data_IF_121753390494
#
_entry.id   IF_121753390494
#
_cell.length_a   1.000
_cell.length_b   1.000
_cell.length_c   1.000
_cell.angle_alpha   90.00
_cell.angle_beta   90.00
_cell.angle_gamma   90.00
#
_symmetry.space_group_name_H-M   'P 1'
#
loop_
_entity.id
_entity.type
_entity.pdbx_description
1 polymer ?
#
# COMPACT_ATOMS: atom_id res chain seq x y z
N UNK A 1 15.26 4.06 -24.41
CA UNK A 1 14.06 3.57 -24.42
C UNK A 1 13.53 2.54 -23.56
N UNK A 2 13.05 3.08 -22.07
CA UNK A 2 13.47 1.50 -21.77
C UNK A 2 11.83 0.61 -22.30
N UNK A 3 11.95 -0.53 -21.86
CA UNK A 3 10.84 -1.54 -22.24
C UNK A 3 9.79 -1.54 -20.85
N UNK A 4 10.56 -2.00 -19.82
CA UNK A 4 9.33 -1.59 -18.74
C UNK A 4 9.48 -0.67 -18.02
N UNK A 5 7.77 -0.84 -17.45
CA UNK A 5 7.51 0.72 -16.43
C UNK A 5 8.06 0.89 -14.97
N UNK A 6 8.22 -0.47 -14.55
CA UNK A 6 8.05 -0.88 -12.60
C UNK A 6 9.50 -1.86 -12.86
N UNK A 7 10.64 -1.49 -11.98
CA UNK A 7 12.01 -2.48 -11.58
C UNK A 7 11.88 -2.50 -9.89
N UNK A 8 11.28 -3.51 -9.48
CA UNK A 8 10.90 -3.71 -7.83
C UNK A 8 12.17 -4.67 -7.35
N UNK A 9 12.77 -3.88 -6.71
CA UNK A 9 14.09 -4.52 -5.96
C UNK A 9 13.89 -4.79 -4.89
N UNK A 10 14.46 -6.43 -4.42
CA UNK A 10 14.21 -6.76 -2.61
C UNK A 10 15.48 -7.28 -2.30
N UNK A 11 16.01 -7.49 -1.17
CA UNK A 11 17.32 -7.64 -0.69
C UNK A 11 16.79 -8.75 0.39
N UNK A 12 17.14 -9.68 0.10
CA UNK A 12 16.98 -10.86 1.55
C UNK A 12 18.38 -11.57 2.17
N UNK A 13 18.74 -11.79 3.38
CA UNK A 13 19.57 -12.39 4.08
C UNK A 13 18.28 -13.68 4.69
N UNK A 14 19.26 -14.68 5.82
CA UNK A 14 19.72 -15.46 6.66
C UNK A 14 18.36 -14.90 7.60
N UNK A 15 17.23 -15.79 7.68
CA UNK A 15 16.76 -14.99 8.80
C UNK A 15 16.33 -16.31 9.72
N UNK A 16 16.64 -16.06 11.36
CA UNK A 16 16.34 -17.22 12.32
C UNK A 16 15.01 -17.98 12.45
N UNK A 17 13.90 -17.25 12.39
CA UNK A 17 12.85 -17.90 12.54
C UNK A 17 11.97 -17.40 11.26
N UNK A 18 11.47 -18.63 10.20
CA UNK A 18 10.85 -18.65 8.98
C UNK A 18 11.69 -18.03 7.50
N UNK A 19 10.84 -18.52 7.27
CA UNK A 19 11.25 -17.36 5.37
C UNK A 19 9.97 -16.80 4.57
N UNK A 20 10.25 -15.35 4.31
CA UNK A 20 9.16 -14.27 4.19
C UNK A 20 9.23 -14.26 2.70
N UNK A 21 10.56 -14.48 2.40
CA UNK A 21 10.94 -14.27 0.65
C UNK A 21 9.89 -14.53 -0.27
N UNK A 22 9.60 -16.03 0.12
CA UNK A 22 8.97 -16.52 -1.00
C UNK A 22 7.76 -16.47 -1.38
N UNK A 23 7.01 -15.97 0.12
CA UNK A 23 5.57 -15.01 0.10
C UNK A 23 5.22 -13.97 -0.45
N UNK A 24 6.53 -13.00 -0.52
CA UNK A 24 6.72 -11.69 -0.76
C UNK A 24 6.17 -11.65 -2.94
N UNK A 25 7.35 -12.71 -2.84
CA UNK A 25 7.21 -12.73 -4.16
C UNK A 25 6.05 -13.22 -5.13
N UNK A 26 5.55 -14.43 -3.97
CA UNK A 26 3.95 -14.85 -4.93
C UNK A 26 3.33 -13.63 -4.36
N UNK A 27 2.95 -12.81 -3.57
CA UNK A 27 1.97 -11.56 -3.70
C UNK A 27 2.17 -10.61 -4.57
N UNK A 28 3.77 -10.06 -5.21
CA UNK A 28 3.84 -9.87 -5.94
C UNK A 28 3.29 -9.97 -7.19
N UNK A 29 3.55 -11.59 -7.68
CA UNK A 29 2.88 -11.72 -9.04
C UNK A 29 1.66 -11.90 -8.93
N UNK A 30 1.23 -12.85 -7.97
CA UNK A 30 -0.43 -13.11 -7.61
C UNK A 30 -1.78 -11.27 -7.87
N UNK A 31 -1.19 -10.36 -7.08
CA UNK A 31 -1.49 -9.16 -7.20
C UNK A 31 -1.14 -7.94 -8.74
N UNK A 32 -0.79 -8.72 -9.33
CA UNK A 32 -0.46 -8.51 -10.77
C UNK A 32 -1.02 -9.05 -12.13
N UNK A 33 -1.55 -8.87 -12.91
CA UNK A 33 -2.17 -9.16 -14.10
C UNK A 33 -0.90 -9.34 -14.66
N UNK A 34 -1.30 -10.40 -15.80
CA UNK A 34 -0.36 -10.50 -16.89
C UNK A 34 0.36 -9.98 -17.47
N UNK A 35 -0.27 -8.39 -18.23
CA UNK A 35 -0.01 -7.33 -18.53
C UNK A 35 1.44 -6.38 -17.90
N UNK A 36 1.03 -6.08 -16.10
CA UNK A 36 1.59 -5.85 -15.65
C UNK A 36 2.68 -6.77 -15.13
N UNK A 37 3.21 -7.76 -15.37
CA UNK A 37 4.15 -8.56 -15.58
C UNK A 37 4.86 -8.48 -16.53
N UNK A 38 4.44 -8.31 -17.56
CA UNK A 38 5.24 -8.22 -18.71
C UNK A 38 6.16 -6.65 -18.76
N UNK A 39 5.42 -5.35 -17.95
CA UNK A 39 5.80 -4.68 -17.77
C UNK A 39 6.46 -3.96 -16.60
N UNK A 40 6.91 -5.12 -15.51
CA UNK A 40 7.83 -5.23 -14.08
C UNK A 40 8.97 -6.38 -14.52
N UNK A 41 9.83 -5.78 -14.11
CA UNK A 41 10.84 -7.11 -13.89
C UNK A 41 11.31 -6.74 -12.33
N UNK A 42 11.55 -8.06 -11.51
CA UNK A 42 11.65 -8.16 -10.19
C UNK A 42 13.01 -8.65 -9.87
N UNK A 43 13.82 -7.69 -9.24
CA UNK A 43 15.08 -7.67 -8.81
C UNK A 43 15.58 -8.42 -7.65
N UNK A 44 16.12 -9.56 -7.22
CA UNK A 44 16.39 -9.95 -5.86
C UNK A 44 17.89 -10.22 -5.92
N UNK A 45 18.03 -9.69 -4.71
CA UNK A 45 19.68 -9.71 -4.13
C UNK A 45 19.51 -10.77 -2.61
N UNK A 46 19.98 -11.80 -2.94
CA UNK A 46 20.53 -12.75 -1.95
C UNK A 46 21.67 -12.40 -1.37
N UNK A 47 21.61 -11.51 -0.41
CA UNK A 47 23.01 -11.03 0.36
C UNK A 47 23.65 -11.88 1.05
N UNK A 48 23.24 -12.74 1.72
CA UNK A 48 23.71 -13.48 2.59
C UNK A 48 24.97 -13.98 1.93
N UNK A 49 25.93 -14.20 3.19
CA UNK A 49 27.01 -14.40 2.70
C UNK A 49 27.18 -16.21 2.89
N UNK A 50 26.32 -16.87 3.01
CA UNK A 50 26.04 -17.81 3.61
C UNK A 50 25.74 -19.05 2.41
N UNK A 51 26.61 -19.64 1.66
CA UNK A 51 26.44 -20.20 0.49
C UNK A 51 25.31 -21.17 0.21
N UNK A 52 25.41 -22.13 1.15
CA UNK A 52 24.33 -23.48 1.47
C UNK A 52 23.25 -22.63 1.79
N UNK A 53 22.54 -21.58 2.38
CA UNK A 53 21.24 -20.83 2.66
C UNK A 53 20.99 -20.15 1.07
N UNK A 54 22.18 -19.78 0.32
CA UNK A 54 21.69 -19.32 -0.81
C UNK A 54 21.19 -19.93 -1.79
N UNK A 55 21.97 -21.39 -2.20
CA UNK A 55 21.93 -22.23 -3.27
C UNK A 55 20.51 -22.77 -2.71
N UNK A 56 20.17 -23.05 -1.35
CA UNK A 56 18.85 -23.89 -1.51
C UNK A 56 17.53 -23.04 -1.57
N UNK A 57 17.88 -21.17 -1.32
CA UNK A 57 17.02 -20.25 -1.72
C UNK A 57 17.04 -19.86 -3.09
N UNK A 58 18.07 -20.66 -3.86
CA UNK A 58 17.87 -20.38 -5.38
C UNK A 58 16.90 -21.48 -5.75
N UNK A 59 17.13 -22.95 -4.94
CA UNK A 59 16.46 -23.87 -5.51
C UNK A 59 14.94 -24.08 -5.06
N UNK A 60 14.76 -23.04 -4.43
CA UNK A 60 13.04 -22.81 -3.70
C UNK A 60 12.51 -21.54 -4.78
N UNK A 61 13.35 -20.81 -5.43
CA UNK A 61 12.91 -20.08 -6.19
C UNK A 61 12.60 -20.39 -7.93
N UNK A 62 13.73 -21.23 -7.91
CA UNK A 62 13.13 -22.13 -9.38
C UNK A 62 12.57 -22.89 -9.43
N UNK A 63 12.39 -23.65 -8.88
CA UNK A 63 11.13 -24.62 -8.47
C UNK A 63 9.56 -23.81 -8.22
N UNK A 64 9.39 -22.23 -8.00
CA UNK A 64 8.22 -22.20 -7.59
C UNK A 64 8.20 -20.65 -8.83
N UNK A 65 9.11 -20.34 -8.91
CA UNK A 65 8.62 -18.91 -10.08
C UNK A 65 9.68 -19.60 -11.55
N UNK A 66 9.45 -20.50 -12.26
CA UNK A 66 10.38 -21.17 -13.60
C UNK A 66 9.86 -20.25 -14.56
N UNK A 67 8.82 -19.75 -14.47
CA UNK A 67 8.51 -18.91 -15.77
C UNK A 67 8.52 -17.39 -15.77
N UNK A 68 8.80 -16.65 -14.15
CA UNK A 68 9.13 -15.76 -13.97
C UNK A 68 10.99 -15.39 -14.30
N UNK A 69 11.74 -16.32 -13.97
CA UNK A 69 13.24 -16.54 -14.44
C UNK A 69 13.20 -16.99 -16.10
N UNK A 70 12.51 -17.49 -16.55
CA UNK A 70 12.74 -17.95 -17.91
C UNK A 70 12.54 -17.01 -18.88
N UNK A 71 11.37 -15.72 -18.44
CA UNK A 71 10.58 -14.87 -19.47
C UNK A 71 11.66 -13.75 -19.05
N UNK A 72 12.22 -13.57 -17.82
CA UNK A 72 13.52 -12.44 -17.29
C UNK A 72 12.35 -11.67 -16.54
N UNK A 73 11.34 -11.87 -16.03
CA UNK A 73 10.88 -10.99 -14.69
C UNK A 73 11.11 -11.21 -13.81
N UNK A 74 11.79 -12.11 -13.09
CA UNK A 74 12.53 -12.14 -12.20
C UNK A 74 14.20 -12.33 -11.91
N UNK A 75 14.65 -11.73 -11.43
CA UNK A 75 16.52 -11.79 -11.61
C UNK A 75 16.40 -12.22 -10.29
N UNK A 76 17.32 -12.99 -10.05
CA UNK A 76 18.03 -13.28 -8.95
C UNK A 76 19.73 -13.01 -8.60
N UNK A 77 20.38 -12.14 -8.01
CA UNK A 77 21.69 -11.79 -7.76
C UNK A 77 21.79 -12.29 -6.55
N UNK A 78 23.33 -12.35 -6.66
CA UNK A 78 24.16 -12.65 -5.48
C UNK A 78 25.67 -11.51 -5.62
N UNK A 79 26.05 -10.93 -4.43
CA UNK A 79 27.09 -9.44 -4.88
C UNK A 79 28.51 -10.40 -3.72
N UNK A 80 29.49 -10.96 -4.19
CA UNK A 80 30.67 -12.02 -3.85
C UNK A 80 30.96 -10.90 -2.50
N UNK A 81 31.22 -11.35 -1.37
CA UNK A 81 31.83 -10.81 -0.31
C UNK A 81 33.19 -9.67 -0.50
N UNK A 82 34.11 -10.01 -1.00
CA UNK A 82 35.08 -9.28 -1.67
C UNK A 82 34.56 -8.19 -2.28
N UNK A 83 33.45 -7.89 -2.74
CA UNK A 83 33.00 -6.69 -3.53
C UNK A 83 32.49 -5.77 -2.24
N UNK A 84 32.40 -5.86 -1.28
CA UNK A 84 31.82 -4.83 0.00
C UNK A 84 32.76 -4.40 0.83
N UNK A 85 32.38 -3.08 0.89
CA UNK A 85 33.82 -2.12 1.58
C UNK A 85 33.78 -3.05 3.10
N UNK A 86 35.05 -2.74 3.52
CA UNK A 86 35.06 -2.97 4.83
C UNK A 86 33.49 -3.11 5.93
N UNK A 87 33.13 -4.20 6.61
CA UNK A 87 31.99 -4.14 7.26
C UNK A 87 32.83 -5.00 9.03
N UNK A 88 34.16 -4.90 8.92
CA UNK A 88 34.77 -5.16 10.72
C UNK A 88 35.41 -3.13 10.79
N UNK A 89 35.45 -2.91 12.31
CA UNK A 89 35.81 -1.68 12.15
C UNK A 89 34.92 -0.76 12.35
N UNK A 90 33.93 -0.59 12.04
CA UNK A 90 32.71 0.37 11.85
C UNK A 90 32.59 1.32 12.74
N UNK A 91 32.37 2.63 12.16
CA UNK A 91 31.99 3.97 12.98
C UNK A 91 31.06 3.21 13.92
N UNK A 92 31.20 3.78 15.36
CA UNK A 92 30.27 3.59 16.27
C UNK A 92 29.16 5.28 16.76
N UNK A 93 28.02 5.34 15.82
CA UNK A 93 27.30 6.21 16.00
C UNK A 93 26.05 5.75 16.54
N UNK A 94 24.89 6.47 17.24
CA UNK A 94 23.67 6.36 17.69
C UNK A 94 23.78 5.08 19.06
N UNK A 95 24.75 5.16 19.43
CA UNK A 95 25.15 3.87 21.06
C UNK A 95 24.76 2.57 20.71
N UNK A 96 24.11 2.07 18.91
CA UNK A 96 24.21 0.78 18.55
C UNK A 96 25.38 -0.42 18.88
N UNK A 97 24.42 -1.52 19.45
CA UNK A 97 25.58 -2.64 19.77
C UNK A 97 26.07 -2.90 18.15
N UNK A 98 27.64 -3.49 18.44
CA UNK A 98 28.19 -3.60 17.14
C UNK A 98 27.76 -4.44 15.71
N UNK A 99 26.73 -5.31 16.37
CA UNK A 99 26.71 -6.23 15.47
C UNK A 99 25.30 -5.39 14.80
N UNK A 100 24.59 -5.07 15.35
CA UNK A 100 23.35 -3.66 14.94
C UNK A 100 23.92 -2.64 14.01
N UNK A 101 25.31 -1.85 14.59
CA UNK A 101 25.72 -1.65 13.49
C UNK A 101 26.52 -1.98 12.28
N UNK A 102 26.82 -3.39 12.25
CA UNK A 102 27.73 -3.93 11.04
C UNK A 102 26.27 -4.66 9.87
N UNK A 103 24.87 -4.77 10.68
CA UNK A 103 23.59 -4.84 9.67
C UNK A 103 23.62 -3.70 9.44
N UNK A 104 22.94 -2.97 10.00
CA UNK A 104 22.58 -1.83 9.37
C UNK A 104 23.39 -1.10 8.25
N UNK A 105 24.77 -0.72 8.69
CA UNK A 105 26.03 -1.23 7.26
C UNK A 105 25.95 -2.04 6.28
N UNK A 106 26.04 -3.05 6.61
CA UNK A 106 25.76 -3.99 5.39
C UNK A 106 24.57 -4.27 4.57
N UNK A 107 23.45 -3.47 5.41
CA UNK A 107 21.92 -3.40 4.72
C UNK A 107 22.16 -2.23 3.73
N UNK A 108 22.75 -1.14 4.35
CA UNK A 108 23.21 -0.28 2.80
C UNK A 108 24.03 -0.13 1.74
N UNK A 109 24.72 -0.94 1.91
CA UNK A 109 25.64 -1.66 0.90
C UNK A 109 24.78 -2.57 0.07
N UNK A 110 23.70 -3.50 0.55
CA UNK A 110 23.31 -4.61 0.23
C UNK A 110 22.04 -3.44 -1.23
N UNK A 111 21.52 -2.40 -0.35
CA UNK A 111 20.62 -1.79 -1.24
C UNK A 111 21.02 -0.70 -2.24
N UNK A 112 22.43 -0.46 -1.87
CA UNK A 112 23.18 0.15 -3.16
C UNK A 112 24.01 -0.64 -4.13
N UNK A 113 23.96 -1.96 -4.05
CA UNK A 113 24.08 -2.90 -5.12
C UNK A 113 22.69 -3.21 -5.93
N UNK A 114 22.05 -3.62 -5.24
CA UNK A 114 20.28 -3.75 -5.63
C UNK A 114 19.62 -2.86 -6.54
N UNK A 115 20.22 -1.37 -6.17
CA UNK A 115 20.01 -0.10 -6.75
C UNK A 115 20.27 -0.26 -7.73
N UNK A 116 21.72 0.37 -8.04
CA UNK A 116 22.33 0.08 -8.78
C UNK A 116 22.75 -0.68 -9.77
N UNK A 117 22.26 -1.90 -9.65
CA UNK A 117 22.16 -3.24 -10.68
C UNK A 117 20.75 -2.70 -11.67
N UNK A 118 19.58 -2.33 -10.75
CA UNK A 118 18.30 -2.06 -11.04
C UNK A 118 18.16 -0.77 -11.71
N UNK A 119 18.85 0.15 -11.83
CA UNK A 119 19.59 1.25 -12.68
C UNK A 119 18.92 1.08 -14.32
N UNK A 120 18.30 1.62 -14.73
CA UNK A 120 17.98 1.59 -16.38
C UNK A 120 17.23 0.15 -16.74
N UNK A 121 16.53 -0.30 -16.10
CA UNK A 121 15.76 -1.84 -16.66
C UNK A 121 14.31 -1.41 -16.44
N UNK A 122 13.88 -0.13 -16.06
CA UNK A 122 12.69 0.47 -16.09
C UNK A 122 12.76 1.62 -15.76
N UNK A 123 11.16 2.48 -16.69
CA UNK A 123 10.95 3.74 -15.72
C UNK A 123 11.41 4.03 -14.38
N UNK A 124 10.83 3.74 -13.48
CA UNK A 124 10.83 3.72 -11.94
C UNK A 124 11.50 2.41 -11.34
N UNK A 125 11.77 2.75 -10.50
CA UNK A 125 12.50 1.75 -9.40
C UNK A 125 11.63 1.91 -7.80
N UNK A 126 11.15 0.56 -7.32
CA UNK A 126 10.37 0.41 -6.53
C UNK A 126 11.14 -0.22 -5.21
N UNK A 127 11.53 0.29 -4.23
CA UNK A 127 12.25 -0.65 -3.05
C UNK A 127 11.03 -1.49 -2.19
N UNK A 128 11.70 -3.14 -2.17
CA UNK A 128 10.72 -3.49 -1.37
C UNK A 128 11.57 -4.27 -0.40
N UNK A 129 10.92 -4.55 0.66
CA UNK A 129 12.31 -5.95 1.58
C UNK A 129 11.32 -7.10 1.43
N UNK A 130 11.69 -7.92 2.35
CA UNK A 130 11.62 -9.96 1.50
C UNK A 130 10.46 -10.08 2.47
N UNK A 131 9.80 -9.56 3.33
CA UNK A 131 8.73 -9.54 4.30
C UNK A 131 7.71 -8.60 4.13
N UNK A 132 7.40 -8.31 2.64
CA UNK A 132 5.65 -7.62 2.41
C UNK A 132 4.91 -8.08 1.82
N UNK A 133 3.34 -8.31 2.31
CA UNK A 133 2.32 -8.05 1.31
C UNK A 133 2.15 -7.32 0.27
N UNK A 134 1.49 -7.46 -1.05
CA UNK A 134 0.82 -6.24 -1.81
C UNK A 134 -0.82 -6.19 -1.70
N UNK A 135 -0.95 -4.95 -2.10
CA UNK A 135 -2.46 -4.54 -2.49
C UNK A 135 -2.57 -4.80 -4.12
N UNK A 136 -3.68 -5.29 -4.23
CA UNK A 136 -4.16 -6.09 -5.33
C UNK A 136 -4.01 -4.91 -6.36
N UNK A 137 -3.82 -5.14 -7.43
CA UNK A 137 -3.26 -4.13 -8.50
C UNK A 137 -2.10 -3.30 -8.35
N UNK A 138 -1.58 -3.27 -7.26
CA UNK A 138 -0.54 -1.93 -6.94
C UNK A 138 0.21 -1.67 -8.18
N UNK A 139 0.65 -2.22 -9.18
CA UNK A 139 1.28 -2.13 -10.22
C UNK A 139 0.21 -0.77 -10.60
N UNK A 140 -0.82 -1.42 -11.41
CA UNK A 140 -1.56 -0.17 -11.78
C UNK A 140 -1.76 1.16 -11.15
N UNK A 141 -1.84 1.05 -9.69
CA UNK A 141 -2.37 2.34 -8.91
C UNK A 141 -0.75 3.12 -9.14
N UNK A 142 0.52 3.00 -8.67
CA UNK A 142 1.60 3.06 -9.33
C UNK A 142 1.46 4.00 -10.36
N UNK A 143 1.59 3.25 -11.21
CA UNK A 143 1.69 4.07 -12.61
C UNK A 143 0.28 5.10 -12.81
N UNK A 144 -0.70 4.54 -12.65
CA UNK A 144 -1.85 6.33 -11.99
C UNK A 144 -1.62 7.25 -11.29
N UNK A 145 -0.75 6.74 -9.98
CA UNK A 145 0.00 8.18 -9.16
C UNK A 145 1.14 8.61 -9.87
N UNK A 146 2.24 7.76 -10.26
CA UNK A 146 3.43 8.28 -11.03
C UNK A 146 3.00 9.35 -12.07
N UNK A 147 1.50 9.13 -12.88
CA UNK A 147 1.40 9.63 -14.20
C UNK A 147 0.49 10.89 -13.58
N UNK A 148 -0.29 10.94 -12.32
CA UNK A 148 -1.05 11.99 -11.66
C UNK A 148 0.39 13.11 -11.71
N UNK A 149 1.83 12.87 -10.88
CA UNK A 149 2.49 13.37 -10.27
C UNK A 149 3.13 13.92 -11.30
N UNK A 150 3.86 13.33 -12.79
CA UNK A 150 4.24 13.68 -13.75
C UNK A 150 3.53 14.99 -14.31
N UNK A 151 2.19 15.24 -14.47
CA UNK A 151 1.04 15.90 -15.00
C UNK A 151 1.23 17.08 -14.28
N UNK A 152 1.51 17.22 -12.95
CA UNK A 152 1.85 18.49 -12.61
C UNK A 152 3.31 19.87 -12.74
N UNK A 153 4.17 18.81 -13.70
CA UNK A 153 5.38 19.74 -13.92
C UNK A 153 6.22 20.10 -12.46
N UNK A 154 5.86 19.22 -11.52
CA UNK A 154 6.63 19.48 -10.12
C UNK A 154 7.90 18.34 -10.38
N UNK A 155 8.88 18.60 -9.98
CA UNK A 155 10.10 17.93 -9.70
C UNK A 155 9.86 17.29 -8.12
N UNK A 156 9.90 15.59 -8.51
CA UNK A 156 9.88 15.08 -7.17
C UNK A 156 11.59 13.63 -7.05
N UNK A 157 11.83 13.53 -6.09
CA UNK A 157 12.62 12.37 -5.56
C UNK A 157 11.76 11.15 -5.58
N UNK A 158 11.12 11.69 -4.41
CA UNK A 158 10.65 9.77 -4.15
C UNK A 158 9.10 10.14 -3.72
N UNK A 159 8.57 9.20 -4.39
CA UNK A 159 7.19 8.90 -4.02
C UNK A 159 6.64 7.79 -3.13
N UNK A 160 6.22 7.47 -1.80
CA UNK A 160 5.74 6.61 -1.20
C UNK A 160 5.20 6.14 -1.35
N UNK A 161 4.83 4.92 -1.04
CA UNK A 161 3.61 3.62 -1.18
C UNK A 161 2.73 3.23 0.32
N UNK A 162 4.23 3.31 1.51
CA UNK A 162 3.79 2.97 2.49
C UNK A 162 4.63 3.66 3.83
N UNK A 163 3.70 4.01 4.93
CA UNK A 163 4.93 5.37 5.70
C UNK A 163 5.92 4.03 6.66
N UNK A 164 6.08 2.71 6.23
CA UNK A 164 7.17 1.96 7.11
C UNK A 164 8.33 2.01 6.38
N UNK A 165 9.43 2.17 6.95
CA UNK A 165 10.80 2.79 7.00
C UNK A 165 10.70 2.55 5.57
N UNK A 166 11.51 1.58 4.63
CA UNK A 166 12.30 1.83 3.61
C UNK A 166 11.37 1.14 2.42
N UNK A 167 9.91 0.69 3.02
CA UNK A 167 9.08 -0.41 2.24
C UNK A 167 8.33 0.80 1.16
N UNK A 168 8.33 0.51 -0.18
CA UNK A 168 7.32 1.03 -1.19
C UNK A 168 7.95 2.16 -1.14
N UNK A 169 8.99 2.90 -1.35
CA UNK A 169 10.12 3.94 -1.70
C UNK A 169 9.88 3.52 -3.50
N UNK A 170 9.39 4.77 -4.22
CA UNK A 170 9.41 4.72 -6.24
C UNK A 170 10.82 6.03 -6.11
N UNK A 171 11.44 5.51 -6.83
CA UNK A 171 12.17 6.53 -7.58
C UNK A 171 12.02 6.73 -9.07
N UNK A 172 12.38 7.78 -9.48
CA UNK A 172 13.26 7.34 -10.80
C UNK A 172 14.01 7.00 -11.39
N UNK A 173 14.57 5.96 -12.27
CA UNK A 173 15.51 4.87 -12.82
C UNK A 173 16.53 5.39 -12.41
N UNK A 174 16.41 6.82 -13.74
CA UNK A 174 17.74 7.67 -13.86
C UNK A 174 18.45 7.94 -12.50
N UNK A 175 17.67 8.55 -11.41
CA UNK A 175 17.94 8.61 -9.94
C UNK A 175 18.78 7.92 -9.32
N UNK A 176 18.42 6.58 -9.80
CA UNK A 176 18.98 5.35 -8.97
C UNK A 176 20.47 4.91 -8.94
N UNK A 177 21.11 5.48 -9.87
CA UNK A 177 22.85 5.52 -9.74
C UNK A 177 23.06 6.52 -8.50
N UNK A 178 22.24 7.41 -8.48
CA UNK A 178 22.96 8.78 -7.78
C UNK A 178 22.20 8.23 -6.21
N UNK A 179 21.73 7.63 -5.65
CA UNK A 179 20.75 6.89 -4.79
C UNK A 179 21.64 5.90 -4.05
N UNK A 180 22.27 4.80 -4.83
CA UNK A 180 23.20 3.72 -4.77
C UNK A 180 24.37 4.51 -4.63
N UNK A 181 25.07 5.23 -5.15
CA UNK A 181 26.68 6.08 -4.51
C UNK A 181 25.92 6.54 -3.30
N UNK A 182 25.07 7.28 -2.95
CA UNK A 182 24.77 8.25 -1.85
C UNK A 182 24.58 6.41 -0.46
N UNK A 183 24.20 5.53 -0.74
CA UNK A 183 23.98 4.65 0.15
C UNK A 183 25.31 4.01 0.57
N UNK A 184 26.17 4.34 -0.44
CA UNK A 184 27.35 3.29 0.02
C UNK A 184 28.23 4.26 0.28
N UNK A 185 28.40 5.54 -0.08
CA UNK A 185 29.12 6.74 0.75
C UNK A 185 28.82 6.79 1.94
N UNK A 186 27.53 6.95 2.73
CA UNK A 186 27.52 7.27 3.93
C UNK A 186 26.74 5.60 4.62
N UNK A 187 27.52 4.26 4.17
CA UNK A 187 27.09 3.09 4.46
C UNK A 187 27.41 2.56 5.68
N UNK A 188 28.47 3.68 6.87
CA UNK A 188 28.58 3.22 7.86
C UNK A 188 27.92 4.38 8.76
N UNK A 189 27.20 5.13 8.54
CA UNK A 189 26.78 6.56 9.37
C UNK A 189 25.78 6.65 9.76
N UNK A 190 24.64 6.01 9.46
CA UNK A 190 22.99 6.08 9.99
C UNK A 190 22.35 4.79 8.66
N UNK A 191 21.39 4.33 9.40
CA UNK A 191 20.43 3.15 8.71
C UNK A 191 20.11 3.83 7.45
N UNK A 192 19.31 2.64 6.65
CA UNK A 192 18.70 3.40 4.90
C UNK A 192 17.79 3.96 5.24
N UNK A 193 17.05 3.93 6.02
CA UNK A 193 15.41 4.54 6.45
C UNK A 193 15.85 6.04 6.51
N UNK A 194 16.83 6.76 7.41
CA UNK A 194 17.03 7.64 7.54
C UNK A 194 18.14 8.48 6.54
N UNK A 195 19.12 7.74 5.90
CA UNK A 195 19.93 8.66 4.52
C UNK A 195 18.75 8.53 3.13
N UNK A 196 17.56 7.74 3.46
CA UNK A 196 16.91 8.02 2.47
C UNK A 196 16.18 9.28 2.77
N UNK A 197 15.72 10.05 3.83
CA UNK A 197 14.91 10.89 4.29
C UNK A 197 16.33 11.77 4.03
N UNK A 198 17.49 11.94 4.18
CA UNK A 198 17.99 12.81 4.08
C UNK A 198 18.46 13.18 2.46
N UNK A 199 18.62 12.18 1.97
CA UNK A 199 18.65 11.65 0.23
C UNK A 199 17.49 13.00 -0.17
N UNK A 200 16.43 12.94 0.17
CA UNK A 200 15.01 13.40 -0.30
C UNK A 200 15.27 14.66 -0.12
N UNK A 201 15.76 15.30 0.88
CA UNK A 201 16.13 16.77 1.14
C UNK A 201 17.03 17.19 0.64
N UNK A 202 17.92 16.91 0.30
CA UNK A 202 18.85 16.35 -0.66
C UNK A 202 18.75 17.21 -1.95
N UNK A 203 17.77 16.26 -2.57
CA UNK A 203 17.20 16.33 -3.85
C UNK A 203 16.44 17.20 -3.99
N UNK A 204 16.59 18.45 -2.84
CA UNK A 204 15.53 19.42 -2.76
C UNK A 204 13.87 19.21 -2.50
N UNK A 205 13.26 17.99 -2.27
CA UNK A 205 12.34 17.75 -2.24
C UNK A 205 11.49 17.79 -0.34
N UNK A 206 10.94 18.45 -0.07
CA UNK A 206 11.37 18.79 1.40
C UNK A 206 9.87 18.32 1.86
N UNK A 207 8.86 17.75 1.00
CA UNK A 207 7.62 17.52 1.72
C UNK A 207 7.73 16.31 0.96
N UNK A 208 7.02 14.98 2.02
CA UNK A 208 6.86 13.62 1.58
C UNK A 208 5.77 13.68 0.94
N UNK A 209 5.79 13.03 -0.49
CA UNK A 209 5.16 12.83 -1.37
C UNK A 209 4.96 11.18 -0.68
N UNK A 210 3.23 11.04 -0.24
CA UNK A 210 2.72 10.22 0.32
C UNK A 210 1.62 9.58 0.03
N UNK A 211 1.30 8.31 -1.13
CA UNK A 211 0.31 7.75 -1.63
C UNK A 211 -0.64 6.96 -0.40
N UNK A 212 -2.08 7.54 -0.02
CA UNK A 212 -2.77 6.22 1.14
C UNK A 212 -4.05 5.96 0.14
N UNK A 213 -4.31 4.66 0.23
CA UNK A 213 -3.87 3.88 1.23
C UNK A 213 -3.00 3.28 0.96
N UNK A 214 -1.71 2.66 1.66
CA UNK A 214 -0.42 2.20 1.85
C UNK A 214 -0.98 0.93 0.50
N UNK A 215 0.36 0.53 -0.31
CA UNK A 215 0.41 -0.71 -1.21
C UNK A 215 0.77 -1.45 -0.75
N UNK A 216 1.46 -1.27 0.35
CA UNK A 216 2.18 -2.42 1.34
C UNK A 216 2.26 -2.63 2.56
N UNK A 217 2.21 -4.39 2.88
CA UNK A 217 2.32 -4.00 4.31
C UNK A 217 3.40 -5.16 5.12
N UNK A 218 4.33 -5.04 5.60
CA UNK A 218 5.18 -5.83 6.24
C UNK A 218 4.39 -6.65 7.16
N UNK A 219 4.77 -7.88 6.58
CA UNK A 219 4.23 -9.28 6.96
C UNK A 219 4.81 -10.09 8.04
N UNK A 220 6.50 -9.89 8.33
CA UNK A 220 7.03 -10.10 9.29
C UNK A 220 7.06 -10.09 10.44
N UNK A 221 6.65 -10.83 11.16
CA UNK A 221 6.74 -11.12 12.83
C UNK A 221 7.92 -11.40 13.28
N UNK A 222 8.89 -11.42 13.02
CA UNK A 222 9.80 -11.56 13.60
C UNK A 222 11.22 -10.73 12.55
N UNK A 223 12.37 -9.98 13.09
CA UNK A 223 12.98 -9.34 12.69
C UNK A 223 14.42 -10.23 12.08
N UNK A 224 14.57 -9.79 10.63
CA UNK A 224 15.46 -10.20 10.14
C UNK A 224 17.15 -9.94 10.90
N UNK A 225 17.34 -8.79 11.84
CA UNK A 225 18.42 -8.57 12.30
C UNK A 225 18.98 -9.79 13.61
N UNK A 226 17.69 -9.84 14.22
CA UNK A 226 17.77 -10.25 16.01
C UNK A 226 16.54 -11.68 15.89
N UNK A 227 15.93 -11.61 15.20
CA UNK A 227 14.67 -12.31 15.81
C UNK A 227 13.44 -11.97 16.47
N UNK A 228 13.56 -10.72 17.18
CA UNK A 228 12.87 -10.26 18.11
C UNK A 228 11.38 -10.05 16.91
N UNK A 229 10.37 -9.96 18.04
CA UNK A 229 9.16 -10.07 17.49
C UNK A 229 8.73 -8.75 17.07
N UNK A 230 7.99 -8.41 16.03
CA UNK A 230 7.98 -6.93 15.23
C UNK A 230 6.55 -6.97 15.11
N UNK A 231 5.76 -5.62 15.49
CA UNK A 231 4.69 -5.29 15.42
C UNK A 231 4.33 -4.13 14.70
N UNK A 232 5.06 -4.33 13.64
CA UNK A 232 4.91 -2.50 13.08
C UNK A 232 4.20 -3.05 11.70
N UNK A 233 2.98 -2.37 11.63
CA UNK A 233 1.83 -2.42 10.60
C UNK A 233 1.47 -1.29 10.09
N UNK A 234 1.04 -0.97 8.83
CA UNK A 234 0.77 0.23 8.14
C UNK A 234 -0.49 0.33 8.30
N UNK A 235 -0.72 1.62 9.37
CA UNK A 235 -2.45 2.01 9.53
C UNK A 235 -3.00 1.98 8.13
N UNK A 236 -2.55 2.59 6.96
CA UNK A 236 -3.12 2.55 6.21
C UNK A 236 -3.10 1.79 4.69
N UNK A 237 -2.79 0.26 5.09
CA UNK A 237 -2.75 -0.37 3.85
C UNK A 237 -4.25 -1.17 4.05
N UNK A 238 -4.23 -1.24 2.47
CA UNK A 238 -5.42 -1.74 2.11
C UNK A 238 -5.25 -2.87 1.17
N UNK A 239 -5.69 -4.21 1.28
CA UNK A 239 -5.34 -5.23 0.47
C UNK A 239 -6.09 -5.11 -0.72
N UNK A 240 -6.97 -4.14 -0.79
CA UNK A 240 -7.78 -4.03 -1.97
C UNK A 240 -8.31 -2.36 -2.55
N UNK A 241 -7.87 -2.02 -2.88
CA UNK A 241 -7.32 -0.53 -3.49
C UNK A 241 -7.96 0.30 -4.65
N UNK A 242 -9.00 -1.11 -5.01
CA UNK A 242 -10.28 -0.20 -6.47
C UNK A 242 -10.66 0.90 -6.15
N UNK A 243 -10.79 1.65 -6.36
CA UNK A 243 -11.69 3.01 -6.15
C UNK A 243 -13.22 2.28 -6.67
N UNK A 244 -13.80 3.21 -5.61
CA UNK A 244 -15.54 3.61 -5.55
C UNK A 244 -16.00 3.51 -6.91
N UNK A 245 -17.26 3.30 -7.70
CA UNK A 245 -17.67 3.71 -8.92
C UNK A 245 -18.02 5.61 -8.67
N UNK A 246 -17.98 5.85 -9.67
CA UNK A 246 -17.84 7.70 -9.63
C UNK A 246 -19.37 8.13 -9.23
N UNK A 247 -19.39 8.89 -8.08
CA UNK A 247 -20.20 9.40 -7.65
C UNK A 247 -20.41 10.52 -6.90
N UNK A 248 -21.58 11.28 -7.02
CA UNK A 248 -21.58 12.15 -6.37
C UNK A 248 -22.82 12.17 -4.49
N UNK A 249 -22.04 12.43 -3.85
CA UNK A 249 -22.04 12.04 -1.69
C UNK A 249 -22.74 13.36 -0.93
N UNK A 250 -23.48 12.50 -0.84
CA UNK A 250 -24.39 13.68 0.58
C UNK A 250 -24.82 13.37 1.77
N UNK A 251 -25.44 13.99 2.71
CA UNK A 251 -25.39 13.80 4.15
C UNK A 251 -26.56 14.43 4.49
N UNK A 252 -27.12 14.31 5.11
CA UNK A 252 -27.62 15.46 6.07
C UNK A 252 -27.49 15.55 7.64
N UNK A 253 -25.98 14.73 7.84
CA UNK A 253 -25.91 14.99 9.32
C UNK A 253 -24.76 16.01 8.99
N UNK A 254 -24.45 16.52 10.16
CA UNK A 254 -23.65 17.68 10.52
C UNK A 254 -22.33 17.29 9.56
N UNK A 255 -20.92 17.91 9.60
CA UNK A 255 -20.22 17.65 8.61
C UNK A 255 -19.21 18.86 9.86
N UNK A 256 -18.25 17.96 10.54
CA UNK A 256 -17.11 18.36 11.87
C UNK A 256 -16.13 18.63 10.72
N UNK A 257 -15.44 20.02 10.94
CA UNK A 257 -14.35 20.58 9.89
C UNK A 257 -14.76 20.10 8.71
N UNK A 258 -13.27 20.43 7.86
CA UNK A 258 -13.43 19.65 6.47
C UNK A 258 -13.35 18.05 6.43
N UNK A 259 -13.61 17.27 7.15
CA UNK A 259 -14.12 15.60 7.23
C UNK A 259 -15.16 15.81 6.19
N UNK A 260 -15.40 15.85 4.64
CA UNK A 260 -16.78 15.72 4.10
C UNK A 260 -17.10 14.21 3.65
N UNK A 261 -18.26 14.15 3.70
CA UNK A 261 -18.68 12.75 3.25
C UNK A 261 -18.40 12.28 2.35
N UNK A 262 -17.76 12.42 1.15
CA UNK A 262 -16.93 12.51 -0.37
C UNK A 262 -15.47 11.32 0.38
N UNK A 263 -15.27 11.85 1.67
CA UNK A 263 -13.79 11.32 1.74
C UNK A 263 -14.27 10.02 2.32
N UNK A 264 -15.44 9.65 2.72
CA UNK A 264 -15.57 8.04 3.36
C UNK A 264 -15.71 6.75 2.29
N UNK A 265 -16.02 7.82 0.92
CA UNK A 265 -16.15 7.17 0.17
C UNK A 265 -14.86 6.91 -1.15
N UNK A 266 -14.32 8.03 -1.31
CA UNK A 266 -12.79 7.74 -1.78
C UNK A 266 -11.91 7.09 -1.40
N UNK A 267 -11.91 6.80 -0.36
CA UNK A 267 -10.86 5.88 0.69
C UNK A 267 -9.32 6.48 0.38
N UNK A 268 -9.03 7.87 0.36
CA UNK A 268 -8.01 8.25 -0.05
C UNK A 268 -7.25 7.96 1.71
N UNK A 269 -7.89 7.61 2.59
CA UNK A 269 -7.28 7.77 3.95
C UNK A 269 -7.83 8.95 4.84
N UNK A 270 -8.65 9.52 4.16
CA UNK A 270 -9.81 11.06 5.22
C UNK A 270 -11.04 9.91 5.73
N UNK A 271 -11.95 10.42 6.07
CA UNK A 271 -12.81 9.72 6.35
C UNK A 271 -14.34 10.86 6.78
N UNK A 272 -15.34 10.91 6.98
CA UNK A 272 -16.51 11.08 7.23
C UNK A 272 -16.43 11.56 8.72
N UNK A 273 -16.61 12.95 9.49
CA UNK A 273 -16.96 13.00 11.22
C UNK A 273 -18.47 13.93 11.04
N UNK A 274 -19.10 13.45 12.00
CA UNK A 274 -20.31 14.48 12.54
C UNK A 274 -19.97 14.09 13.50
N UNK A 275 -20.73 15.24 14.31
CA UNK A 275 -20.83 15.24 16.19
C UNK A 275 -22.37 15.35 16.52
N UNK A 276 -23.14 15.42 15.75
CA UNK A 276 -24.98 15.22 15.89
C UNK A 276 -25.85 14.36 14.80
N UNK A 277 -26.01 12.90 15.55
CA UNK A 277 -26.61 11.72 15.06
C UNK A 277 -27.98 11.43 15.30
N UNK A 278 -28.97 11.90 14.57
CA UNK A 278 -30.33 11.44 15.19
C UNK A 278 -30.82 9.96 13.94
N UNK A 279 -32.33 9.30 14.38
CA UNK A 279 -32.99 8.47 13.85
C UNK A 279 -33.48 9.20 13.07
N UNK A 280 -33.18 8.38 11.76
CA UNK A 280 -33.61 8.46 10.29
C UNK A 280 -32.40 9.72 9.20
N UNK A 281 -31.54 10.23 10.39
CA UNK A 281 -30.20 10.61 9.23
C UNK A 281 -29.33 9.76 7.86
N UNK A 282 -28.83 10.10 7.63
CA UNK A 282 -28.43 9.74 6.43
C UNK A 282 -26.92 9.86 5.77
N UNK A 283 -26.18 9.27 5.34
CA UNK A 283 -24.78 9.43 4.50
C UNK A 283 -25.42 8.71 3.35
N UNK A 284 -24.80 9.07 1.90
CA UNK A 284 -25.54 8.45 0.92
C UNK A 284 -24.40 8.66 -0.38
N UNK A 285 -24.46 7.78 -1.25
CA UNK A 285 -23.69 7.89 -2.84
C UNK A 285 -24.58 7.50 -3.99
N UNK A 286 -24.60 8.74 -4.34
CA UNK A 286 -25.43 8.26 -5.96
C UNK A 286 -24.70 7.90 -6.79
N UNK A 287 -24.61 7.07 -7.62
CA UNK A 287 -23.63 6.89 -9.13
C UNK A 287 -23.64 7.42 -9.97
N UNK A 288 -22.86 7.69 -10.56
CA UNK A 288 -22.80 8.53 -12.26
C UNK A 288 -23.64 7.47 -13.10
N UNK A 289 -23.01 6.06 -13.08
CA UNK A 289 -23.34 5.03 -13.49
C UNK A 289 -24.23 3.94 -12.87
N UNK A 290 -25.15 3.66 -12.99
CA UNK A 290 -26.24 2.32 -12.24
C UNK A 290 -25.15 1.24 -12.22
N UNK A 291 -25.13 -0.15 -10.89
CA UNK A 291 -24.23 -0.81 -11.06
C UNK A 291 -24.77 -2.05 -10.15
N UNK A 292 -24.38 -3.23 -10.73
CA UNK A 292 -24.58 -3.87 -9.63
C UNK A 292 -23.55 -4.57 -8.51
N UNK A 293 -24.02 -4.42 -7.41
CA UNK A 293 -23.27 -4.15 -6.44
C UNK A 293 -23.12 -5.93 -6.03
N UNK A 294 -21.56 -6.37 -5.88
CA UNK A 294 -21.04 -7.49 -5.82
C UNK A 294 -20.82 -8.14 -4.26
N UNK A 295 -20.16 -6.00 -3.49
CA UNK A 295 -19.95 -6.78 -2.34
C UNK A 295 -19.87 -4.90 -1.84
N UNK A 296 -19.77 -5.17 -0.26
CA UNK A 296 -20.19 -3.64 0.44
C UNK A 296 -19.90 -3.98 1.73
N UNK A 297 -18.84 -3.12 1.85
CA UNK A 297 -18.19 -2.84 3.38
C UNK A 297 -18.21 -1.24 3.58
N UNK A 298 -18.66 -1.68 5.24
CA UNK A 298 -18.71 0.09 6.10
C UNK A 298 -18.12 -0.30 7.10
N UNK A 299 -17.29 0.50 7.42
CA UNK A 299 -16.53 0.85 8.56
C UNK A 299 -16.55 1.62 9.12
N UNK A 300 -16.69 1.91 10.70
CA UNK A 300 -16.92 2.82 11.52
C UNK A 300 -16.43 3.16 12.50
N UNK A 301 -16.11 4.70 13.08
CA UNK A 301 -15.52 4.43 14.17
C UNK A 301 -13.37 4.51 14.07
N UNK A 302 -12.79 4.91 15.10
CA UNK A 302 -11.39 5.04 15.03
C UNK A 302 -10.99 4.57 16.57
N UNK A 303 -10.13 3.41 16.28
CA UNK A 303 -9.83 3.16 18.10
C UNK A 303 -11.17 2.61 19.25
N UNK A 304 -11.98 2.52 18.41
CA UNK A 304 -13.30 1.89 19.77
C UNK A 304 -14.21 2.84 19.84
N UNK A 305 -13.80 4.27 19.50
CA UNK A 305 -14.94 5.32 19.96
C UNK A 305 -15.17 6.06 18.34
N UNK A 306 -16.27 6.85 18.25
CA UNK A 306 -17.03 7.10 17.71
C UNK A 306 -17.88 6.29 16.56
N UNK A 307 -17.99 5.21 16.42
CA UNK A 307 -18.82 4.11 15.76
C UNK A 307 -20.18 4.64 15.59
N UNK A 308 -20.63 4.10 14.58
CA UNK A 308 -22.62 4.03 14.29
C UNK A 308 -22.90 3.06 15.04
N UNK A 309 -23.61 3.03 16.07
CA UNK A 309 -23.90 2.15 17.10
C UNK A 309 -25.69 1.47 16.62
N UNK A 310 -26.20 1.97 16.19
CA UNK A 310 -27.71 2.06 15.04
C UNK A 310 -28.11 2.10 13.98
N UNK A 311 -27.48 1.44 13.05
CA UNK A 311 -27.57 2.13 11.28
C UNK A 311 -27.86 0.44 10.59
N UNK A 312 -28.67 1.02 9.01
CA UNK A 312 -28.32 0.00 8.25
C UNK A 312 -27.92 0.72 6.66
N UNK A 313 -27.96 -0.48 5.71
CA UNK A 313 -27.35 -0.14 4.85
C UNK A 313 -28.57 -0.45 3.78
N UNK A 314 -28.61 0.38 3.05
CA UNK A 314 -29.74 0.67 1.68
C UNK A 314 -29.05 0.58 0.84
N UNK A 315 -29.53 0.14 -0.47
CA UNK A 315 -29.40 0.60 -1.97
C UNK A 315 -30.64 0.84 -2.40
N UNK A 316 -30.35 1.54 -3.83
CA UNK A 316 -31.60 2.47 -4.02
C UNK A 316 -31.57 2.84 -5.46
N UNK A 317 -32.69 2.97 -6.05
CA UNK A 317 -33.66 3.07 -7.30
C UNK A 317 -33.86 3.99 -7.90
N UNK A 318 -34.15 4.57 -9.13
CA UNK A 318 -34.37 5.84 -9.85
C UNK A 318 -33.80 7.17 -8.80
N UNK A 319 -33.50 7.62 -9.62
CA UNK A 319 -32.54 8.75 -9.30
C UNK A 319 -33.55 9.80 -9.35
N UNK A 320 -33.75 10.18 -8.43
CA UNK A 320 -34.58 11.75 -7.59
C UNK A 320 -33.68 13.10 -7.69
N UNK A 321 -34.50 13.86 -7.80
CA UNK A 321 -34.10 14.99 -7.07
C UNK A 321 -34.44 15.92 -6.20
N UNK A 322 -33.46 16.07 -5.19
CA UNK A 322 -34.14 16.95 -4.00
C UNK A 322 -33.60 18.31 -3.60
N UNK A 323 -34.02 18.89 -2.65
CA UNK A 323 -33.74 20.32 -2.40
C UNK A 323 -31.81 20.30 -1.91
N UNK A 324 -32.03 19.04 -1.27
CA UNK A 324 -30.86 19.09 -0.53
C UNK A 324 -29.49 18.05 -1.48
N UNK A 325 -29.49 17.65 -2.65
CA UNK A 325 -29.00 17.32 -3.86
C UNK A 325 -29.67 16.01 -4.31
N UNK A 326 -29.38 15.16 -4.83
CA UNK A 326 -29.50 13.62 -5.82
C UNK A 326 -29.94 12.76 -4.62
N UNK A 327 -30.63 12.11 -4.45
CA UNK A 327 -31.05 10.86 -4.36
C UNK A 327 -32.17 9.92 -4.93
N UNK A 328 -32.41 8.38 -4.12
CA UNK A 328 -32.82 7.42 -4.99
C UNK A 328 -34.79 7.57 -4.56
N UNK A 329 -35.38 7.41 -5.29
CA UNK A 329 -36.99 6.93 -4.90
C UNK A 329 -37.43 6.26 -3.91
N UNK A 330 -36.65 5.18 -4.58
CA UNK A 330 -36.89 4.15 -3.67
C UNK A 330 -35.62 3.12 -3.23
N UNK A 331 -35.61 2.60 -1.91
CA UNK A 331 -34.68 2.10 -1.38
C UNK A 331 -34.70 0.64 -0.56
N UNK A 332 -33.56 -0.30 -0.83
CA UNK A 332 -33.70 -1.84 -0.77
C UNK A 332 -32.99 -1.93 0.93
N UNK A 333 -32.97 -2.14 1.96
CA UNK A 333 -32.23 -2.53 2.77
C UNK A 333 -31.36 -4.06 2.78
N UNK A 334 -30.05 -4.11 2.71
CA UNK A 334 -28.79 -4.99 2.31
C UNK A 334 -28.37 -5.45 3.90
N UNK A 335 -28.86 -5.05 5.22
CA UNK A 335 -28.67 -5.02 6.27
C UNK A 335 -28.24 -4.39 7.17
N UNK A 336 -27.84 -4.83 8.27
CA UNK A 336 -27.80 -3.82 9.48
C UNK A 336 -26.15 -3.87 9.99
N UNK A 337 -25.99 -2.97 10.73
CA UNK A 337 -24.43 -2.74 11.23
C UNK A 337 -24.17 -3.64 12.69
N UNK A 338 -23.16 -4.39 13.01
CA UNK A 338 -22.86 -4.96 13.90
C UNK A 338 -21.65 -4.40 14.74
N UNK A 339 -21.47 -3.75 15.55
CA UNK A 339 -20.34 -3.59 16.50
C UNK A 339 -19.25 -2.07 15.36
N UNK A 340 -19.74 -1.32 14.56
CA UNK A 340 -19.51 0.15 13.88
C UNK A 340 -19.10 -0.92 12.62
N UNK A 341 -19.32 -1.85 12.04
CA UNK A 341 -19.25 -2.48 10.88
C UNK A 341 -20.48 -3.12 10.21
N UNK A 342 -20.26 -3.11 8.73
CA UNK A 342 -21.31 -3.68 7.64
C UNK A 342 -20.52 -4.57 6.92
N UNK A 343 -20.84 -5.53 6.72
CA UNK A 343 -20.19 -6.32 5.69
C UNK A 343 -20.85 -6.78 4.91
N UNK A 344 -21.19 -6.97 3.71
CA UNK A 344 -21.79 -8.45 2.92
C UNK A 344 -20.75 -8.81 1.31
N UNK A 345 -21.06 -9.80 1.44
CA UNK A 345 -20.07 -10.76 -0.26
C UNK A 345 -21.83 -11.21 -0.94
N UNK A 346 -21.22 -11.46 -2.29
CA UNK A 346 -22.13 -11.47 -3.34
C UNK A 346 -23.17 -11.36 -2.99
N UNK A 347 -23.58 -9.80 -2.97
CA UNK A 347 -24.73 -9.31 -3.05
C UNK A 347 -25.78 -9.60 -3.88
N UNK A 348 -25.02 -9.48 -5.51
CA UNK A 348 -25.56 -9.84 -6.76
C UNK A 348 -26.56 -11.12 -6.61
N UNK A 349 -25.82 -11.79 -5.63
CA UNK A 349 -27.44 -13.19 -5.49
C UNK A 349 -28.59 -13.19 -5.24
N UNK A 350 -28.59 -12.20 -4.30
CA UNK A 350 -29.66 -11.75 -4.01
C UNK A 350 -30.30 -10.38 -4.37
N UNK A 351 -29.13 -9.61 -5.11
CA UNK A 351 -30.02 -7.98 -5.94
C UNK A 351 -29.02 -7.99 -7.01
N UNK A 352 -29.70 -8.27 -7.88
CA UNK A 352 -29.10 -8.70 -9.62
C UNK A 352 -29.25 -7.70 -10.24
N UNK A 353 -29.91 -6.69 -9.41
CA UNK A 353 -30.54 -4.83 -10.71
C UNK A 353 -29.00 -3.93 -10.07
N UNK A 354 -29.14 -3.54 -11.08
CA UNK A 354 -28.07 -2.59 -11.31
C UNK A 354 -28.57 -1.32 -10.38
N UNK A 355 -27.70 -0.64 -9.43
CA UNK A 355 -28.46 0.13 -8.42
C UNK A 355 -28.23 1.49 -8.57
N UNK A 356 -28.78 2.50 -8.48
CA UNK A 356 -28.19 4.01 -8.80
C UNK A 356 -27.46 4.57 -7.72
N UNK A 357 -28.23 4.24 -6.08
CA UNK A 357 -27.33 4.77 -4.85
C UNK A 357 -27.31 3.80 -3.58
N UNK A 358 -26.62 4.08 -3.01
CA UNK A 358 -26.27 3.27 -1.63
C UNK A 358 -26.45 4.48 -0.33
N UNK A 359 -26.72 3.97 0.46
CA UNK A 359 -27.17 4.69 1.88
C UNK A 359 -26.79 4.13 3.19
N UNK A 360 -26.34 4.60 3.79
CA UNK A 360 -26.55 4.06 4.90
C UNK A 360 -27.42 5.45 6.18
N UNK A 361 -28.40 5.14 6.56
CA UNK A 361 -29.58 5.03 7.52
C UNK A 361 -29.15 4.59 8.86
N UNK A 362 -29.28 5.98 9.44
CA UNK A 362 -29.27 5.92 11.16
C UNK A 362 -30.58 5.57 11.83
N UNK A 363 -30.67 4.39 12.44
CA UNK A 363 -31.78 3.70 12.71
C UNK A 363 -32.38 4.14 14.38
N UNK A 364 -31.26 4.72 15.31
CA UNK A 364 -31.99 5.33 16.06
C UNK A 364 -30.94 6.30 16.60
N UNK A 365 -30.86 6.86 17.70
CA UNK A 365 -30.09 8.17 18.00
C UNK A 365 -29.08 7.82 18.68
N UNK A 366 -28.01 8.43 19.11
CA UNK A 366 -27.27 8.45 19.57
C UNK A 366 -26.37 9.83 19.76
N UNK A 367 -25.57 9.47 21.01
CA UNK A 367 -25.50 11.16 21.98
C UNK A 367 -23.55 10.94 21.36
N UNK A 368 -22.56 9.81 20.95
CA UNK A 368 -21.64 9.62 20.59
C UNK A 368 -21.04 10.08 19.10
N UNK A 369 -20.28 11.27 18.91
CA UNK A 369 -19.88 11.12 17.56
C UNK A 369 -19.71 9.97 16.42
N UNK A 370 -20.15 10.34 15.26
CA UNK A 370 -19.91 9.30 14.14
C UNK A 370 -18.22 9.60 13.02
N UNK A 371 -17.51 8.53 12.72
CA UNK A 371 -16.67 8.44 11.96
C UNK A 371 -17.16 7.69 11.28
N UNK A 372 -17.23 7.68 10.00
CA UNK A 372 -17.74 7.21 8.68
C UNK A 372 -15.82 6.38 8.11
N UNK A 373 -15.37 5.34 8.37
CA UNK A 373 -13.93 5.73 8.27
C UNK A 373 -13.46 5.32 7.10
N UNK A 374 -14.55 4.16 6.30
CA UNK A 374 -14.40 3.52 4.90
C UNK A 374 -15.81 3.13 4.73
N UNK A 375 -15.70 3.35 3.08
CA UNK A 375 -17.07 2.62 2.77
C UNK A 375 -16.52 2.11 1.27
N UNK A 376 -16.38 0.57 1.00
CA UNK A 376 -15.73 0.13 -0.43
C UNK A 376 -17.04 -0.79 -0.88
N UNK A 377 -16.87 -0.23 -2.10
CA UNK A 377 -18.29 -0.91 -3.05
C UNK A 377 -17.29 -2.11 -4.70
N UNK A 378 -17.98 -3.31 -4.42
CA UNK A 378 -17.67 -3.68 -5.73
C UNK A 378 -18.90 -4.18 -6.21
N UNK A 379 -18.51 -4.39 -7.82
CA UNK A 379 -19.82 -4.25 -9.03
C UNK A 379 -19.16 -5.41 -9.92
N UNK A 380 -20.17 -5.96 -10.75
CA UNK A 380 -20.16 -6.49 -11.40
C UNK A 380 -19.30 -5.61 -12.97
#
# INVERSE_FOLDING_TARGET
MFTGHLAVGISSVRRLHGTYLLSTLQSIISKSSPEERASMVVVLLLADFDASWREATVKEITSRFPSELEEGHLLVLHVPQHFYPPLQGLKRNYNDAPNRVTFRSKQNVDYSFLINYSAGLSHYYLQLEDDVSCAKNFFTHIRRRTEEQEAKMTTWTVIEFSVLGYIGKLYKSVDAPLLARFLFLFYQEMPCDWLMSHFRELMTQKETIIFKPSLFQHMGTFSSFDGKHNHLKDKNFQEDVNPNPNADVFTDMSVYRDNAPRHAWDNAGEFFWSNSIKKGNFWAAVLDVPAVFTSIVVETGTEGRDLLESGQVEIGHEVITTPTGKSCGEFQSVGTFKNGRFERNELDKDYSSASSCLRIRVTADQHAWLIIRKIVVRTR
#
